data_IF_188473743655
#
_entry.id   IF_188473743655
#
_cell.length_a   1.000
_cell.length_b   1.000
_cell.length_c   1.000
_cell.angle_alpha   90.00
_cell.angle_beta   90.00
_cell.angle_gamma   90.00
#
_symmetry.space_group_name_H-M   'P 1'
#
loop_
_entity.id
_entity.type
_entity.pdbx_description
1 polymer ?
#
# COMPACT_ATOMS: atom_id res chain seq x y z
N UNK A 1 -23.92 -7.05 -1.42
CA UNK A 1 -22.93 -5.82 -0.79
C UNK A 1 -21.90 -6.04 0.77
N UNK A 2 -22.63 -6.55 1.37
CA UNK A 2 -22.25 -7.03 2.51
C UNK A 2 -21.03 -8.26 2.29
N UNK A 3 -21.54 -8.90 1.71
CA UNK A 3 -21.08 -10.37 1.39
C UNK A 3 -19.49 -10.60 1.05
N UNK A 4 -18.92 -9.33 0.58
CA UNK A 4 -17.66 -8.75 -0.57
C UNK A 4 -16.92 -8.16 0.28
N UNK A 5 -17.24 -8.09 1.54
CA UNK A 5 -16.51 -6.76 2.63
C UNK A 5 -15.19 -7.57 2.98
N UNK A 6 -15.45 -8.95 3.18
CA UNK A 6 -13.89 -9.19 3.63
C UNK A 6 -12.95 -9.51 2.39
N UNK A 7 -13.62 -9.60 1.13
CA UNK A 7 -12.41 -10.25 0.02
C UNK A 7 -12.06 -8.56 0.08
N UNK A 8 -13.12 -7.59 0.18
CA UNK A 8 -12.29 -5.92 0.12
C UNK A 8 -11.85 -5.77 0.88
N UNK A 9 -11.65 -5.75 1.86
CA UNK A 9 -10.49 -5.33 3.14
C UNK A 9 -9.59 -6.07 2.93
N UNK A 10 -9.08 -7.21 2.72
CA UNK A 10 -8.31 -8.70 2.51
C UNK A 10 -7.64 -7.58 1.26
N UNK A 11 -7.93 -7.57 -0.06
CA UNK A 11 -7.22 -6.78 -1.67
C UNK A 11 -6.69 -5.52 -0.71
N UNK A 12 -7.58 -4.51 -0.53
CA UNK A 12 -6.69 -3.63 -0.01
C UNK A 12 -5.97 -3.57 1.45
N UNK A 13 -5.29 -4.66 1.76
CA UNK A 13 -4.71 -4.26 3.08
C UNK A 13 -2.66 -4.13 2.26
N UNK A 14 -2.73 -4.03 0.94
CA UNK A 14 -1.25 -3.97 0.43
C UNK A 14 -1.43 -2.70 0.82
N UNK A 15 -2.55 -1.98 0.06
CA UNK A 15 -2.02 0.06 -0.09
C UNK A 15 -2.42 0.29 1.36
N UNK A 16 -3.27 -0.15 2.29
CA UNK A 16 -2.72 0.31 4.14
C UNK A 16 -1.37 0.82 3.91
N UNK A 17 -0.62 -0.66 3.70
CA UNK A 17 0.82 -0.30 3.39
C UNK A 17 1.42 0.75 3.23
N UNK A 18 1.12 0.35 1.80
CA UNK A 18 1.99 1.78 1.02
C UNK A 18 1.52 3.13 1.52
N UNK A 19 0.00 3.29 1.66
CA UNK A 19 -0.28 4.57 2.42
C UNK A 19 0.53 5.08 3.75
N UNK A 20 0.67 4.59 4.43
CA UNK A 20 1.77 4.61 5.92
C UNK A 20 3.31 4.29 5.58
N UNK A 21 3.63 3.59 4.65
CA UNK A 21 4.94 4.17 3.75
C UNK A 21 4.81 5.73 3.39
N UNK A 22 4.08 5.99 2.42
CA UNK A 22 4.20 7.32 1.91
C UNK A 22 3.98 8.54 3.49
N UNK A 23 2.93 8.49 4.13
CA UNK A 23 3.14 9.19 5.36
C UNK A 23 4.13 9.10 6.03
N UNK A 24 5.44 8.31 6.45
CA UNK A 24 6.40 8.24 6.83
C UNK A 24 7.33 8.80 6.36
N UNK A 25 7.40 8.65 4.88
CA UNK A 25 8.22 9.11 3.92
C UNK A 25 8.24 10.96 3.59
N UNK A 26 7.04 11.56 3.86
CA UNK A 26 6.62 12.54 3.74
C UNK A 26 7.55 13.27 5.18
N UNK A 27 7.18 12.35 6.17
CA UNK A 27 7.65 13.02 7.72
C UNK A 27 9.59 13.35 7.62
N UNK A 28 10.21 11.93 7.00
CA UNK A 28 11.42 11.96 6.74
C UNK A 28 11.78 13.12 5.68
N UNK A 29 11.06 13.66 4.92
CA UNK A 29 11.49 14.77 3.75
C UNK A 29 11.44 15.72 4.53
N UNK A 30 10.45 16.13 5.51
CA UNK A 30 10.20 17.88 6.37
C UNK A 30 11.29 17.57 7.04
N UNK A 31 12.36 16.74 7.89
CA UNK A 31 13.10 16.24 8.87
C UNK A 31 14.18 16.54 8.24
N UNK A 32 14.72 15.97 7.24
CA UNK A 32 15.77 16.30 6.30
C UNK A 32 16.19 17.48 5.90
N UNK A 33 14.99 18.19 5.52
CA UNK A 33 14.86 19.72 5.06
C UNK A 33 15.27 20.53 6.21
N UNK A 34 14.47 20.13 7.48
CA UNK A 34 15.48 20.65 8.91
C UNK A 34 16.62 20.57 9.26
N UNK A 35 17.11 19.48 8.87
CA UNK A 35 18.52 19.27 9.39
C UNK A 35 19.68 20.11 8.28
N UNK A 36 19.18 20.23 6.96
CA UNK A 36 20.10 20.50 5.86
C UNK A 36 20.22 22.71 6.43
N UNK A 37 18.46 23.10 6.47
CA UNK A 37 18.46 24.19 6.35
C UNK A 37 19.12 24.98 7.80
N UNK A 38 19.24 23.80 8.75
CA UNK A 38 20.50 24.11 10.28
C UNK A 38 21.80 24.02 9.77
N UNK A 39 22.03 23.28 8.83
CA UNK A 39 23.57 22.87 8.83
C UNK A 39 23.65 24.28 7.91
N UNK A 40 23.03 25.26 7.18
CA UNK A 40 23.19 25.97 5.98
C UNK A 40 23.32 27.44 6.63
N UNK A 41 22.51 27.45 8.12
CA UNK A 41 22.44 29.11 8.87
C UNK A 41 23.34 29.46 9.33
N UNK A 42 24.45 28.08 10.13
CA UNK A 42 24.95 28.08 10.93
C UNK A 42 26.71 28.11 10.80
N UNK A 43 26.94 28.15 9.56
CA UNK A 43 28.11 28.18 8.86
C UNK A 43 29.10 29.82 10.10
N UNK A 44 28.16 30.53 10.39
CA UNK A 44 29.10 31.66 11.17
C UNK A 44 28.60 32.09 12.67
N UNK A 45 28.47 31.07 13.31
CA UNK A 45 27.68 31.23 14.73
C UNK A 45 28.64 30.70 15.80
N UNK A 46 29.05 30.85 16.78
CA UNK A 46 29.96 29.91 17.63
C UNK A 46 28.58 29.05 17.98
N UNK A 47 29.03 27.64 18.44
CA UNK A 47 28.46 26.32 18.68
C UNK A 47 28.21 26.80 19.77
N UNK A 48 27.02 26.87 20.21
CA UNK A 48 25.83 26.57 21.63
C UNK A 48 25.93 25.26 21.40
N UNK A 49 26.18 24.29 23.18
CA UNK A 49 25.55 23.03 22.66
C UNK A 49 24.02 22.49 22.56
N UNK A 50 23.42 23.67 23.02
CA UNK A 50 22.12 22.93 22.53
C UNK A 50 21.45 22.90 21.28
N UNK A 51 22.43 23.33 20.38
CA UNK A 51 22.17 23.28 18.75
C UNK A 51 22.32 21.85 18.32
N UNK A 52 23.65 21.42 19.03
CA UNK A 52 24.42 20.13 18.37
C UNK A 52 23.36 19.49 18.85
N UNK A 53 22.91 19.02 20.30
CA UNK A 53 22.05 18.07 21.24
C UNK A 53 20.49 17.95 20.18
N UNK A 54 19.97 19.35 19.81
CA UNK A 54 18.70 19.43 18.67
C UNK A 54 19.26 18.58 17.20
N UNK A 55 20.04 18.83 16.65
CA UNK A 55 20.63 18.25 15.53
C UNK A 55 20.87 17.00 15.46
N UNK A 56 21.55 16.36 16.60
CA UNK A 56 20.78 14.88 17.16
C UNK A 56 19.99 14.11 17.35
N UNK A 57 19.00 15.12 17.70
CA UNK A 57 17.59 14.68 18.22
C UNK A 57 17.20 14.33 17.20
N UNK A 58 17.53 15.39 15.73
CA UNK A 58 16.28 15.19 14.41
C UNK A 58 17.34 14.20 13.50
N UNK A 59 18.16 13.61 13.50
CA UNK A 59 19.02 12.59 13.04
C UNK A 59 18.20 11.35 13.28
N UNK A 60 18.60 11.02 14.60
CA UNK A 60 17.80 10.09 15.46
C UNK A 60 16.55 9.79 15.44
N UNK A 61 15.50 10.82 15.20
CA UNK A 61 14.07 10.58 14.76
C UNK A 61 14.02 10.38 13.21
N UNK A 62 14.86 10.81 12.20
CA UNK A 62 15.15 10.54 10.86
C UNK A 62 15.03 9.07 10.80
N UNK A 63 15.80 8.42 11.31
CA UNK A 63 17.15 6.99 11.39
C UNK A 63 15.25 5.82 11.95
N UNK A 64 14.96 6.51 13.41
CA UNK A 64 13.63 5.62 13.88
C UNK A 64 12.32 5.48 12.84
N UNK A 65 12.40 6.70 11.69
CA UNK A 65 11.16 6.85 11.00
C UNK A 65 11.53 6.14 9.52
N UNK A 66 12.91 5.93 9.04
CA UNK A 66 13.46 5.36 8.25
C UNK A 66 13.51 3.92 8.23
N UNK A 67 13.19 3.13 9.71
CA UNK A 67 13.40 2.01 10.03
C UNK A 67 11.70 1.42 9.92
N UNK A 68 11.27 2.48 10.54
CA UNK A 68 9.05 2.17 10.14
C UNK A 68 8.96 2.15 8.45
N UNK A 69 9.37 3.28 7.75
CA UNK A 69 9.83 3.08 6.69
C UNK A 69 9.83 1.66 5.68
N UNK A 70 11.01 1.30 5.68
CA UNK A 70 11.65 0.04 5.53
C UNK A 70 10.69 -0.99 6.13
N UNK A 71 9.73 -1.36 7.35
CA UNK A 71 9.04 -2.01 7.44
C UNK A 71 7.65 -2.44 7.38
N UNK A 72 7.18 -0.77 6.77
CA UNK A 72 6.21 -0.61 5.94
C UNK A 72 6.24 -0.94 4.41
N UNK A 73 6.93 -0.26 3.79
CA UNK A 73 7.32 -1.35 2.71
C UNK A 73 7.71 -2.40 2.34
N UNK A 74 8.61 -3.20 3.75
CA UNK A 74 8.23 -4.63 3.64
C UNK A 74 6.93 -5.56 3.64
N UNK A 75 6.06 -4.78 4.39
CA UNK A 75 4.71 -5.50 4.52
C UNK A 75 3.89 -5.27 3.17
N UNK A 76 3.75 -4.39 3.14
CA UNK A 76 3.35 -3.72 1.41
C UNK A 76 3.79 -4.75 0.45
N UNK A 77 4.74 -4.93 0.19
CA UNK A 77 5.53 -6.08 -0.80
C UNK A 77 4.89 -7.42 -0.38
N UNK A 78 4.78 -8.04 0.56
CA UNK A 78 4.64 -9.12 1.36
C UNK A 78 3.26 -9.57 1.00
N UNK A 79 2.09 -8.43 1.43
CA UNK A 79 0.59 -8.61 0.85
C UNK A 79 0.00 -8.73 -0.37
N UNK A 80 1.23 -7.52 -1.02
CA UNK A 80 1.23 -7.38 -2.67
C UNK A 80 1.50 -8.68 -3.51
N UNK A 81 2.09 -9.74 -2.92
CA UNK A 81 2.82 -11.24 -3.17
C UNK A 81 1.52 -12.54 -3.32
N UNK A 82 0.54 -11.90 -1.55
CA UNK A 82 -0.41 -12.88 -1.16
C UNK A 82 -1.45 -12.25 -2.42
N UNK A 83 -1.82 -11.09 -2.10
CA UNK A 83 -2.87 -10.74 -2.83
C UNK A 83 -3.05 -11.08 -4.43
N UNK A 84 -1.55 -10.84 -5.30
CA UNK A 84 -1.43 -11.25 -6.53
C UNK A 84 -1.60 -12.82 -6.71
N UNK A 85 -1.23 -13.85 -6.10
CA UNK A 85 -1.36 -15.51 -5.92
C UNK A 85 -3.00 -15.69 -5.55
N UNK A 86 -3.51 -14.75 -4.66
CA UNK A 86 -5.18 -15.08 -4.90
C UNK A 86 -5.76 -14.23 -5.83
N UNK A 87 -5.34 -13.36 -6.45
CA UNK A 87 -6.15 -12.95 -8.15
C UNK A 87 -5.43 -14.10 -8.90
N UNK A 88 -4.66 -14.62 -8.74
CA UNK A 88 -3.88 -15.84 -9.82
C UNK A 88 -5.29 -16.94 -9.79
N UNK A 89 -5.94 -17.25 -8.53
CA UNK A 89 -6.72 -18.60 -8.58
C UNK A 89 -7.96 -17.88 -9.53
N UNK A 90 -8.63 -16.86 -9.75
CA UNK A 90 -9.76 -16.55 -10.96
C UNK A 90 -9.24 -17.23 -12.22
N UNK A 91 -10.06 -17.53 -12.76
CA UNK A 91 -10.22 -18.49 -14.59
C UNK A 91 -10.28 -17.24 -15.38
N UNK A 92 -10.99 -16.26 -14.87
CA UNK A 92 -11.09 -15.43 -15.76
C UNK A 92 -10.17 -14.02 -15.95
N UNK A 93 -9.51 -13.69 -17.41
CA UNK A 93 -8.36 -12.87 -17.53
C UNK A 93 -8.82 -11.56 -17.16
N UNK A 94 -10.39 -10.99 -17.41
CA UNK A 94 -11.16 -9.88 -16.98
C UNK A 94 -11.21 -9.56 -15.73
N UNK A 95 -11.55 -10.79 -15.01
CA UNK A 95 -11.64 -10.55 -13.33
C UNK A 95 -10.28 -10.34 -12.59
N UNK A 96 -8.90 -11.41 -13.67
CA UNK A 96 -7.50 -10.48 -12.91
C UNK A 96 -7.27 -9.48 -12.85
N UNK A 97 -7.41 -8.71 -14.10
CA UNK A 97 -7.00 -7.91 -14.82
C UNK A 97 -7.28 -6.63 -14.01
N UNK A 98 -8.76 -6.41 -14.02
CA UNK A 98 -9.36 -5.47 -13.06
C UNK A 98 -9.12 -5.47 -11.97
N UNK A 99 -8.62 -6.54 -11.27
CA UNK A 99 -8.26 -6.64 -9.72
C UNK A 99 -6.66 -6.65 -9.79
N UNK A 100 -5.98 -6.56 -10.37
CA UNK A 100 -4.78 -6.24 -10.50
C UNK A 100 -4.29 -4.64 -10.29
N UNK A 101 -5.05 -4.39 -11.81
CA UNK A 101 -5.27 -2.72 -11.79
C UNK A 101 -5.44 -2.06 -10.60
N UNK A 102 -6.43 -2.26 -10.11
CA UNK A 102 -7.17 -1.39 -8.90
C UNK A 102 -6.64 -2.00 -7.53
N UNK A 103 -6.05 -3.13 -7.20
CA UNK A 103 -5.52 -3.54 -6.00
C UNK A 103 -4.31 -3.38 -6.00
N UNK A 104 -3.05 -3.93 -6.95
CA UNK A 104 -2.06 -4.03 -7.24
C UNK A 104 -1.12 -2.48 -7.39
N UNK A 105 -1.49 -1.97 -8.77
CA UNK A 105 -1.20 -0.64 -9.15
C UNK A 105 -1.83 0.32 -8.88
N UNK A 106 -3.01 0.53 -7.60
CA UNK A 106 -3.71 1.60 -7.11
C UNK A 106 -4.57 2.53 -8.25
N UNK A 107 -4.58 1.97 -9.83
CA UNK A 107 -5.64 2.79 -10.38
C UNK A 107 -6.98 3.18 -10.19
N UNK A 108 -7.59 4.52 -10.22
CA UNK A 108 -8.61 4.56 -9.67
C UNK A 108 -9.76 3.91 -10.88
N UNK A 109 -10.97 4.25 -10.89
CA UNK A 109 -11.92 3.39 -11.59
C UNK A 109 -11.96 3.71 -12.97
N UNK A 110 -11.80 5.11 -13.32
CA UNK A 110 -11.59 5.88 -14.84
C UNK A 110 -10.60 5.42 -15.47
N UNK A 111 -9.65 5.54 -15.11
CA UNK A 111 -8.38 5.54 -15.52
C UNK A 111 -8.37 3.56 -15.70
N UNK A 112 -8.91 2.67 -15.21
CA UNK A 112 -8.93 1.24 -15.47
C UNK A 112 -9.96 1.09 -16.49
N UNK A 113 -11.24 2.19 -16.63
CA UNK A 113 -12.03 1.93 -17.66
C UNK A 113 -11.80 2.61 -19.00
N UNK A 114 -10.64 3.57 -18.81
CA UNK A 114 -9.98 3.88 -20.30
C UNK A 114 -9.49 3.26 -20.86
N UNK A 115 -8.01 2.76 -19.75
CA UNK A 115 -6.70 1.55 -20.21
C UNK A 115 -8.17 0.05 -21.18
N UNK A 116 -8.73 -0.57 -20.33
CA UNK A 116 -9.25 -1.74 -20.76
C UNK A 116 -10.75 -1.24 -21.87
N UNK A 117 -10.71 0.17 -22.32
CA UNK A 117 -12.14 0.46 -23.41
C UNK A 117 -13.00 -0.44 -22.90
N UNK A 118 -13.61 -0.17 -21.87
CA UNK A 118 -14.82 -0.36 -21.04
C UNK A 118 -15.99 0.98 -20.38
N UNK A 119 -17.05 1.00 -20.24
CA UNK A 119 -17.58 1.89 -19.87
C UNK A 119 -17.66 1.57 -17.72
N UNK A 120 -17.28 2.25 -16.76
CA UNK A 120 -17.07 2.54 -15.76
C UNK A 120 -18.02 1.31 -15.08
N UNK A 121 -19.26 1.91 -15.73
CA UNK A 121 -20.30 0.81 -14.78
C UNK A 121 -20.10 -1.01 -15.33
N UNK A 122 -19.46 -0.88 -16.87
CA UNK A 122 -18.70 -2.51 -17.02
C UNK A 122 -17.79 -3.01 -16.22
N UNK A 123 -16.86 -2.39 -15.73
CA UNK A 123 -16.00 -2.24 -14.63
C UNK A 123 -16.44 -2.74 -13.21
N UNK A 124 -17.08 -1.90 -12.55
CA UNK A 124 -17.52 -2.65 -11.85
C UNK A 124 -19.08 -3.45 -11.46
N UNK A 125 -19.26 -3.91 -12.86
CA UNK A 125 -20.41 -5.32 -12.86
C UNK A 125 -18.60 -6.26 -13.10
N UNK A 126 -17.42 -6.24 -13.77
CA UNK A 126 -16.52 -7.47 -13.54
C UNK A 126 -15.88 -7.33 -12.50
N UNK A 127 -15.53 -6.08 -11.74
CA UNK A 127 -15.32 -6.37 -10.11
C UNK A 127 -16.29 -7.02 -9.25
N UNK A 128 -17.27 -6.58 -9.17
CA UNK A 128 -18.32 -7.50 -8.57
C UNK A 128 -18.80 -9.12 -8.32
N UNK A 129 -18.20 -9.46 -10.11
CA UNK A 129 -18.29 -10.85 -10.15
C UNK A 129 -16.72 -11.61 -9.89
N UNK A 130 -15.66 -10.53 -9.75
CA UNK A 130 -14.62 -10.85 -9.34
C UNK A 130 -14.20 -11.56 -7.81
N UNK A 131 -15.28 -10.60 -7.27
CA UNK A 131 -15.29 -10.55 -5.68
C UNK A 131 -15.97 -12.28 -5.21
N UNK A 132 -17.01 -12.15 -6.02
CA UNK A 132 -18.12 -13.09 -5.42
C UNK A 132 -16.96 -14.77 -6.00
N UNK A 133 -16.68 -14.32 -7.29
CA UNK A 133 -15.89 -15.52 -7.62
C UNK A 133 -14.55 -16.00 -6.73
N UNK A 134 -13.96 -14.75 -5.96
CA UNK A 134 -12.97 -15.25 -5.09
C UNK A 134 -13.47 -15.78 -3.81
N UNK A 135 -14.44 -15.32 -3.57
CA UNK A 135 -15.48 -15.83 -2.22
C UNK A 135 -15.90 -17.29 -2.18
N UNK A 136 -16.25 -18.03 -3.57
CA UNK A 136 -16.54 -18.97 -3.88
C UNK A 136 -15.29 -19.88 -3.81
N UNK A 137 -13.99 -19.50 -4.40
CA UNK A 137 -12.30 -20.24 -4.55
C UNK A 137 -12.35 -20.05 -3.19
N UNK A 138 -12.19 -19.59 -1.94
CA UNK A 138 -12.40 -19.35 -0.55
C UNK A 138 -12.67 -20.53 -0.31
N UNK A 139 -14.15 -20.28 -0.28
CA UNK A 139 -14.84 -21.46 0.66
C UNK A 139 -14.78 -22.79 -0.04
N UNK A 140 -14.20 -22.87 -1.12
CA UNK A 140 -13.70 -24.36 -1.62
C UNK A 140 -12.07 -24.73 -0.93
N UNK A 141 -11.69 -23.80 -0.47
CA UNK A 141 -10.12 -23.63 -0.25
C UNK A 141 -10.31 -24.27 1.37
N UNK A 142 -11.21 -23.57 2.06
CA UNK A 142 -11.61 -23.96 3.56
C UNK A 142 -12.20 -25.41 3.53
N UNK A 143 -13.14 -25.66 3.05
CA UNK A 143 -13.63 -26.97 2.88
C UNK A 143 -12.53 -28.30 2.41
N UNK A 144 -11.55 -27.94 1.89
CA UNK A 144 -10.57 -28.81 1.32
C UNK A 144 -9.80 -28.95 2.11
N UNK A 145 -8.80 -28.04 2.09
CA UNK A 145 -7.79 -27.99 2.94
C UNK A 145 -7.78 -27.38 4.38
N UNK A 146 -8.89 -26.92 4.66
CA UNK A 146 -9.06 -26.10 6.09
C UNK A 146 -8.51 -24.56 5.80
N UNK A 147 -7.95 -24.04 4.67
CA UNK A 147 -7.12 -22.70 4.85
C UNK A 147 -8.24 -21.78 4.28
N UNK A 148 -8.09 -21.37 4.95
CA UNK A 148 -9.05 -19.49 4.32
C UNK A 148 -7.56 -18.50 3.92
N UNK A 149 -8.00 -17.80 2.95
CA UNK A 149 -7.21 -16.84 2.17
C UNK A 149 -7.50 -15.49 3.03
N UNK A 150 -8.50 -15.31 3.26
CA UNK A 150 -9.02 -13.89 3.86
C UNK A 150 -10.01 -14.22 4.97
#
# INVERSE_FOLDING_TARGET
MKITAPVQHYLRSAWYYQKKADFLNEKIMVLRSKATKMTTSFQDVPSFGGFEDHKQQIIADMVDLEREYGKSMMMCRNKAKEIEFVIGLLENHQEKIVLEMRYLHYDNWLDIAINLNYSVQMIYKIHGRALINLLKINKQAEQTSGKSFF
#
